data_IF_529804982533
#
_entry.id   IF_529804982533
#
_cell.length_a   1.000
_cell.length_b   1.000
_cell.length_c   1.000
_cell.angle_alpha   90.00
_cell.angle_beta   90.00
_cell.angle_gamma   90.00
#
_symmetry.space_group_name_H-M   'P 1'
#
loop_
_entity.id
_entity.type
_entity.pdbx_description
1 polymer ?
#
# COMPACT_ATOMS: atom_id res chain seq x y z
N UNK A 1 -4.54 4.18 12.15
CA UNK A 1 -4.77 4.18 10.56
C UNK A 1 -5.16 2.59 10.86
N UNK A 2 -6.09 1.98 10.24
CA UNK A 2 -6.24 0.62 9.94
C UNK A 2 -6.59 0.44 8.67
N UNK A 3 -5.59 -1.02 8.12
CA UNK A 3 -5.80 -1.11 6.76
C UNK A 3 -4.86 -2.34 6.04
N UNK A 4 -4.91 -2.32 4.46
CA UNK A 4 -4.09 -3.00 4.17
C UNK A 4 -2.90 -3.87 5.16
N UNK A 5 -2.08 -2.65 5.41
CA UNK A 5 -0.63 -2.75 6.51
C UNK A 5 -0.55 -3.95 7.56
N UNK A 6 -1.66 -3.65 8.56
CA UNK A 6 -1.61 -4.48 9.36
C UNK A 6 -2.33 -5.96 9.20
N UNK A 7 -2.95 -6.22 8.37
CA UNK A 7 -3.61 -7.34 7.86
C UNK A 7 -2.68 -8.23 6.63
N UNK A 8 -2.24 -7.96 5.78
CA UNK A 8 -1.20 -8.03 5.08
C UNK A 8 -0.30 -7.96 4.72
N UNK A 9 1.07 -6.81 5.25
CA UNK A 9 2.02 -6.46 5.07
C UNK A 9 2.78 -6.96 6.79
N UNK A 10 2.20 -6.81 7.50
CA UNK A 10 2.92 -7.48 9.03
C UNK A 10 3.22 -8.80 8.67
N UNK A 11 2.23 -10.07 7.91
CA UNK A 11 2.57 -11.08 8.23
C UNK A 11 4.06 -11.44 7.36
N UNK A 12 4.05 -10.36 5.98
CA UNK A 12 4.92 -11.19 5.17
C UNK A 12 6.62 -10.24 5.96
N UNK A 13 6.09 -9.12 6.39
CA UNK A 13 7.43 -8.60 7.56
C UNK A 13 7.40 -9.69 8.34
N UNK A 14 6.59 -10.27 9.29
CA UNK A 14 7.35 -11.18 9.80
C UNK A 14 8.18 -12.48 9.40
N UNK A 15 7.22 -12.78 8.06
CA UNK A 15 8.03 -14.05 7.65
C UNK A 15 8.99 -13.59 7.52
N UNK A 16 9.69 -12.80 6.10
CA UNK A 16 10.85 -12.52 5.61
C UNK A 16 12.02 -11.30 6.32
N UNK A 17 11.40 -10.76 7.60
CA UNK A 17 12.58 -9.73 7.90
C UNK A 17 12.50 -9.85 9.44
N UNK A 18 11.57 -9.90 10.11
CA UNK A 18 12.03 -9.70 11.62
C UNK A 18 11.61 -11.02 12.63
N UNK A 19 11.13 -11.59 11.96
CA UNK A 19 10.16 -13.11 12.40
C UNK A 19 9.71 -12.98 13.87
N UNK A 20 9.34 -13.23 15.25
CA UNK A 20 8.90 -12.78 16.50
C UNK A 20 9.43 -11.26 16.70
N UNK A 21 10.09 -10.71 16.36
CA UNK A 21 10.80 -9.59 16.28
C UNK A 21 10.02 -8.35 16.40
N UNK A 22 9.11 -8.62 15.01
CA UNK A 22 8.43 -7.77 14.31
C UNK A 22 7.31 -6.66 15.69
N UNK A 23 7.20 -7.03 16.30
CA UNK A 23 6.74 -6.49 17.64
C UNK A 23 7.61 -4.81 18.12
N UNK A 24 8.94 -5.24 17.74
CA UNK A 24 9.71 -4.19 18.16
C UNK A 24 10.07 -3.09 17.14
N UNK A 25 9.92 -3.44 16.17
CA UNK A 25 9.89 -3.04 14.61
C UNK A 25 8.46 -2.11 14.45
N UNK A 26 7.18 -2.34 14.91
CA UNK A 26 6.00 -1.93 15.54
C UNK A 26 6.30 -0.53 16.45
N UNK A 27 6.67 -1.16 17.61
CA UNK A 27 7.06 0.31 18.06
C UNK A 27 7.89 1.22 18.22
N UNK A 28 8.97 0.62 17.62
CA UNK A 28 9.64 1.96 16.67
C UNK A 28 9.04 3.04 15.97
N UNK A 29 8.18 2.11 14.81
CA UNK A 29 7.53 2.90 14.02
C UNK A 29 6.12 3.66 14.80
N UNK A 30 5.90 3.67 15.48
CA UNK A 30 5.22 3.99 16.18
C UNK A 30 5.16 5.29 16.82
N UNK A 31 6.69 5.14 17.65
CA UNK A 31 7.46 6.42 17.81
C UNK A 31 7.27 7.00 16.86
N UNK A 32 8.02 6.70 16.02
CA UNK A 32 8.30 8.10 14.64
C UNK A 32 7.11 8.61 14.60
N UNK A 33 6.22 8.10 14.37
CA UNK A 33 4.91 8.14 13.96
C UNK A 33 3.83 8.91 14.47
N UNK A 34 4.31 8.71 15.65
CA UNK A 34 3.79 9.73 17.13
C UNK A 34 4.42 11.03 17.04
N UNK A 35 6.02 10.68 16.74
CA UNK A 35 6.53 12.53 16.79
C UNK A 35 6.01 13.34 15.53
N UNK A 36 5.98 12.69 14.27
CA UNK A 36 5.05 13.12 13.53
C UNK A 36 3.44 13.76 13.39
N UNK A 37 2.60 12.90 14.00
CA UNK A 37 1.62 13.42 14.74
C UNK A 37 1.42 14.14 15.39
N UNK A 38 2.54 15.04 15.93
CA UNK A 38 2.74 15.99 16.74
C UNK A 38 3.17 17.26 16.44
N UNK A 39 4.07 16.87 15.51
CA UNK A 39 4.43 18.03 14.32
C UNK A 39 3.04 18.46 13.32
N UNK A 40 2.18 17.54 13.01
CA UNK A 40 1.00 18.16 11.91
C UNK A 40 0.03 18.51 13.45
N UNK A 41 -0.24 18.38 14.47
CA UNK A 41 -1.08 18.97 15.51
C UNK A 41 -1.09 20.40 15.19
N UNK A 42 0.85 20.46 15.98
CA UNK A 42 1.12 22.03 15.97
C UNK A 42 0.42 22.46 14.45
N UNK A 43 0.90 21.95 13.51
CA UNK A 43 0.50 22.83 12.27
C UNK A 43 -0.37 23.05 11.77
N UNK A 44 -1.43 21.66 12.48
CA UNK A 44 -3.34 22.22 12.13
C UNK A 44 -3.60 23.17 12.83
N UNK A 45 -3.38 22.97 14.04
CA UNK A 45 -3.70 24.33 14.93
C UNK A 45 -3.48 25.64 15.02
N UNK A 46 -1.62 25.96 13.86
CA UNK A 46 -1.40 27.01 13.59
C UNK A 46 -2.31 27.86 12.28
N UNK A 47 -3.03 26.45 11.56
CA UNK A 47 -3.33 27.29 10.12
C UNK A 47 -4.78 26.26 9.88
N UNK A 48 -5.78 27.19 10.59
CA UNK A 48 -7.23 26.35 10.53
C UNK A 48 -7.70 26.52 8.52
N UNK A 49 -6.97 25.61 8.19
CA UNK A 49 -7.25 25.76 7.05
C UNK A 49 -7.38 24.33 6.30
N UNK A 50 -8.66 23.75 5.77
CA UNK A 50 -9.08 22.62 5.61
C UNK A 50 -7.41 22.01 3.97
N UNK A 51 -6.57 21.58 4.84
CA UNK A 51 -5.01 21.26 4.12
C UNK A 51 -4.96 20.10 4.26
N UNK A 52 -3.97 19.74 3.76
CA UNK A 52 -2.38 18.35 4.03
C UNK A 52 -1.11 18.66 3.93
N UNK A 53 -0.29 18.57 3.58
CA UNK A 53 1.41 18.33 4.13
C UNK A 53 1.48 19.74 3.16
N UNK A 54 0.85 19.58 1.83
CA UNK A 54 1.12 20.77 0.90
C UNK A 54 0.67 22.11 1.16
N UNK A 55 -0.47 22.06 1.93
CA UNK A 55 -1.28 23.48 2.62
C UNK A 55 -0.07 24.50 3.53
N UNK A 56 0.34 23.29 4.06
CA UNK A 56 1.07 23.80 5.81
C UNK A 56 2.54 23.81 5.08
N UNK A 57 3.35 23.24 4.34
CA UNK A 57 4.42 23.79 3.22
C UNK A 57 4.42 24.78 2.76
N UNK A 58 2.90 25.20 2.32
CA UNK A 58 3.17 26.48 1.41
C UNK A 58 3.17 27.24 2.22
N UNK A 59 2.24 27.18 3.07
CA UNK A 59 2.15 28.33 4.38
C UNK A 59 3.51 28.77 4.98
N UNK A 60 4.53 27.80 5.00
CA UNK A 60 5.48 28.01 6.03
C UNK A 60 6.95 28.10 5.21
N UNK A 61 7.06 27.33 4.09
CA UNK A 61 8.37 27.23 2.98
C UNK A 61 8.36 28.11 2.01
N UNK A 62 6.76 28.86 1.88
CA UNK A 62 6.60 28.93 0.16
C UNK A 62 6.10 27.51 -1.07
N UNK A 63 6.15 28.27 -2.25
CA UNK A 63 6.35 27.82 -3.28
C UNK A 63 6.47 26.56 -4.16
N UNK A 64 7.77 26.96 -4.14
CA UNK A 64 8.97 25.88 -4.65
C UNK A 64 8.76 24.80 -3.77
N UNK A 65 8.79 24.38 -2.63
CA UNK A 65 9.08 23.49 -1.84
C UNK A 65 7.36 22.82 -1.39
N UNK A 66 6.69 23.83 -1.60
CA UNK A 66 5.04 23.11 -1.30
C UNK A 66 4.79 22.47 -2.87
N UNK A 67 4.95 22.16 -3.97
CA UNK A 67 5.08 21.77 -5.39
C UNK A 67 6.04 20.31 -5.25
N UNK A 68 6.56 20.71 -4.47
CA UNK A 68 7.96 19.10 -4.60
C UNK A 68 6.96 18.29 -4.01
N UNK A 69 6.39 18.56 -2.45
CA UNK A 69 5.27 18.08 -1.86
C UNK A 69 4.07 17.51 -2.59
N UNK A 70 3.58 18.35 -2.98
CA UNK A 70 2.48 18.20 -3.58
C UNK A 70 2.66 17.18 -4.92
N UNK A 71 3.40 16.88 -5.93
CA UNK A 71 3.30 15.83 -6.64
C UNK A 71 4.03 14.64 -5.98
N UNK A 72 4.90 14.66 -4.44
CA UNK A 72 5.02 13.37 -3.92
C UNK A 72 3.98 13.22 -3.34
N UNK A 73 3.01 13.96 -2.65
CA UNK A 73 1.40 13.59 -2.29
C UNK A 73 0.86 12.55 -2.89
N UNK A 74 1.16 13.13 -4.40
CA UNK A 74 -0.15 12.45 -5.35
C UNK A 74 0.34 11.19 -5.62
N UNK A 75 1.65 11.00 -5.83
CA UNK A 75 2.27 9.47 -6.04
C UNK A 75 2.20 8.86 -4.89
N UNK A 76 2.12 9.32 -4.05
CA UNK A 76 1.94 8.70 -2.23
C UNK A 76 0.59 8.14 -2.42
N UNK A 77 -0.64 8.64 -2.57
CA UNK A 77 -1.72 8.71 -2.55
C UNK A 77 -1.94 7.44 -3.45
N UNK A 78 -1.76 7.68 -4.51
CA UNK A 78 -2.00 6.60 -6.12
C UNK A 78 -1.42 5.58 -5.38
N UNK A 79 -0.04 5.05 -4.86
CA UNK A 79 0.79 4.14 -4.71
C UNK A 79 -0.12 3.19 -3.79
N UNK A 80 -0.51 4.26 -2.56
CA UNK A 80 -1.15 3.97 -1.68
C UNK A 80 -2.54 3.28 -1.61
N UNK A 81 -3.05 3.64 -2.47
CA UNK A 81 -4.58 3.15 -3.24
C UNK A 81 -4.75 2.02 -3.98
N UNK A 82 -3.51 2.03 -4.87
CA UNK A 82 -3.02 0.84 -5.27
C UNK A 82 -2.49 -0.61 -4.39
N UNK A 83 -1.74 -0.52 -3.86
CA UNK A 83 -1.58 -1.36 -2.59
C UNK A 83 -2.56 -1.74 -1.83
N UNK A 84 -3.43 -0.75 -1.69
CA UNK A 84 -4.55 -1.28 -0.41
C UNK A 84 -5.55 -2.04 -1.26
N UNK A 85 -6.37 -1.73 -2.81
CA UNK A 85 -6.62 -2.57 -3.51
C UNK A 85 -6.73 -4.10 -3.78
N UNK A 86 -4.99 -4.21 -3.85
CA UNK A 86 -4.28 -5.34 -3.81
C UNK A 86 -4.26 -6.22 -2.97
N UNK A 87 -4.00 -5.31 -1.53
CA UNK A 87 -4.18 -6.09 -0.20
C UNK A 87 -5.85 -6.80 -0.51
N UNK A 88 -6.60 -6.24 -0.76
CA UNK A 88 -8.22 -6.77 -0.62
C UNK A 88 -8.58 -7.33 -1.50
N UNK A 89 -7.90 -7.43 -2.38
CA UNK A 89 -8.73 -8.21 -3.31
C UNK A 89 -7.86 -9.19 -3.42
N UNK A 90 -6.68 -9.94 -2.63
CA UNK A 90 -6.44 -11.12 -2.09
C UNK A 90 -7.18 -11.75 -1.17
N UNK A 91 -7.84 -10.80 0.16
CA UNK A 91 -8.66 -11.73 0.64
C UNK A 91 -9.82 -11.94 -0.21
N UNK A 92 -10.55 -11.26 -0.93
CA UNK A 92 -11.51 -11.40 -1.26
C UNK A 92 -11.40 -12.58 -2.53
N UNK A 93 -10.54 -12.97 -3.18
CA UNK A 93 -10.43 -14.14 -3.94
C UNK A 93 -10.28 -15.27 -2.95
N UNK A 94 -9.46 -14.76 -1.68
CA UNK A 94 -9.15 -16.49 -1.05
C UNK A 94 -10.74 -16.85 -0.24
N UNK A 95 -11.60 -15.65 -0.26
CA UNK A 95 -13.09 -15.95 0.26
C UNK A 95 -13.82 -16.28 -0.50
N UNK A 96 -13.47 -16.32 -1.82
CA UNK A 96 -14.31 -16.83 -3.07
C UNK A 96 -14.31 -18.44 -3.35
N UNK A 97 -12.93 -18.79 -3.05
CA UNK A 97 -12.31 -19.88 -2.87
C UNK A 97 -12.80 -20.75 -2.28
N UNK A 98 -12.61 -20.12 -0.51
CA UNK A 98 -13.21 -20.94 0.72
C UNK A 98 -14.55 -21.39 0.58
N UNK A 99 -15.25 -20.61 0.07
CA UNK A 99 -16.84 -20.31 -0.36
C UNK A 99 -16.96 -21.26 -1.82
N UNK A 100 -16.69 -21.35 -2.42
CA UNK A 100 -17.03 -22.00 -3.93
C UNK A 100 -16.49 -23.73 -4.04
N UNK A 101 -15.40 -23.53 -3.40
CA UNK A 101 -14.93 -24.60 -3.30
C UNK A 101 -14.06 -25.25 -4.26
N UNK A 102 -14.38 -24.62 -5.35
CA UNK A 102 -13.44 -24.47 -7.27
C UNK A 102 -12.83 -23.48 -7.27
N UNK A 103 -11.88 -24.05 -7.83
CA UNK A 103 -10.21 -22.77 -8.11
C UNK A 103 -10.95 -22.02 -8.94
N UNK A 104 -11.95 -21.38 -9.09
CA UNK A 104 -12.56 -20.45 -10.28
C UNK A 104 -12.02 -19.28 -10.37
N UNK A 105 -11.01 -18.55 -9.02
CA UNK A 105 -10.52 -17.33 -9.32
C UNK A 105 -9.50 -17.62 -10.32
N UNK A 106 -8.84 -18.77 -10.63
CA UNK A 106 -7.78 -19.44 -11.06
C UNK A 106 -7.68 -18.65 -12.39
N UNK A 107 -9.01 -18.71 -13.17
CA UNK A 107 -9.14 -17.69 -14.41
C UNK A 107 -9.03 -16.38 -14.85
N UNK A 108 -8.60 -15.64 -13.66
CA UNK A 108 -9.35 -14.11 -13.49
C UNK A 108 -7.71 -13.32 -12.86
N UNK A 109 -7.19 -13.96 -12.08
CA UNK A 109 -5.84 -13.80 -11.21
C UNK A 109 -4.56 -14.02 -11.71
N UNK A 110 -4.98 -14.85 -12.67
CA UNK A 110 -3.42 -14.59 -13.44
C UNK A 110 -3.42 -13.70 -15.09
N UNK A 111 -2.18 -13.39 -15.59
CA UNK A 111 -1.71 -12.77 -16.44
C UNK A 111 -2.20 -14.03 -17.65
N UNK A 112 -2.77 -13.87 -19.21
CA UNK A 112 -3.16 -14.02 -20.28
C UNK A 112 -1.77 -14.35 -20.66
N UNK A 113 -1.01 -14.17 -20.55
CA UNK A 113 0.62 -14.11 -21.35
C UNK A 113 1.62 -13.73 -20.10
N UNK A 114 2.23 -15.25 -19.75
CA UNK A 114 3.45 -15.14 -19.26
C UNK A 114 4.69 -15.47 -19.69
N UNK A 115 5.84 -14.55 -18.93
CA UNK A 115 6.86 -15.00 -18.81
C UNK A 115 7.86 -15.89 -18.47
N UNK A 116 8.59 -16.99 -19.51
CA UNK A 116 9.25 -18.10 -18.38
C UNK A 116 10.50 -17.83 -18.50
N UNK A 117 11.67 -17.58 -17.36
CA UNK A 117 12.82 -17.23 -16.98
C UNK A 117 13.69 -18.18 -17.93
N UNK A 118 13.22 -19.56 -17.87
CA UNK A 118 14.29 -20.43 -18.44
C UNK A 118 14.30 -20.78 -19.62
N UNK A 119 13.40 -20.75 -20.29
CA UNK A 119 12.90 -20.47 -21.72
C UNK A 119 13.12 -19.24 -22.55
N UNK A 120 13.26 -17.96 -21.78
CA UNK A 120 12.64 -17.07 -22.45
C UNK A 120 11.74 -16.80 -23.64
N UNK A 121 10.91 -17.56 -23.62
CA UNK A 121 9.89 -17.53 -24.41
C UNK A 121 8.64 -16.79 -23.62
N UNK A 122 7.89 -16.14 -24.00
CA UNK A 122 6.29 -15.76 -23.68
C UNK A 122 5.30 -17.19 -23.96
N UNK A 123 4.60 -17.35 -22.72
CA UNK A 123 3.35 -18.32 -23.68
C UNK A 123 2.23 -18.27 -22.71
N UNK A 124 1.58 -18.82 -23.06
CA UNK A 124 0.07 -18.39 -23.27
C UNK A 124 -0.84 -19.34 -22.04
N UNK A 125 -1.03 -18.49 -20.87
CA UNK A 125 -1.53 -19.56 -19.54
C UNK A 125 -3.41 -19.98 -19.61
N UNK A 126 -3.54 -19.47 -20.94
CA UNK A 126 -5.45 -19.77 -21.06
C UNK A 126 -6.03 -19.46 -19.82
N UNK A 127 -5.52 -18.50 -19.41
CA UNK A 127 -6.59 -17.14 -18.51
C UNK A 127 -7.02 -15.82 -19.04
N UNK A 128 -7.33 -15.47 -18.49
CA UNK A 128 -8.21 -14.34 -19.25
C UNK A 128 -7.79 -13.07 -18.88
N UNK A 129 -7.87 -12.97 -17.77
CA UNK A 129 -7.15 -11.97 -17.14
C UNK A 129 -6.16 -11.51 -16.01
N UNK A 130 -5.32 -10.57 -15.51
CA UNK A 130 -4.89 -10.72 -14.41
C UNK A 130 -5.37 -9.15 -13.35
N UNK A 131 -6.46 -9.12 -12.89
CA UNK A 131 -7.15 -8.72 -11.91
C UNK A 131 -6.10 -8.61 -10.78
N UNK A 132 -6.13 -8.05 -9.92
CA UNK A 132 -4.98 -7.57 -8.57
C UNK A 132 -5.55 -8.53 -7.78
N UNK A 133 -4.91 -9.14 -7.21
CA UNK A 133 -4.66 -10.44 -5.57
C UNK A 133 -3.53 -10.22 -5.08
#
# INVERSE_FOLDING_TARGET
LIGTGIFVLSGEAAAKYAGPAIIVSFILAAIVAGLAAFSYAEMSSMVPISGSAYSYTYATMGEYLAWIIGWDLILEYLLAAATVAVGWSGYVVHLVQTISKYNATQWIVEAPVAWNEESSIFYTTGKVINLPA
#
